data_IF_406635170189
#
_entry.id   IF_406635170189
#
_cell.length_a   1.000
_cell.length_b   1.000
_cell.length_c   1.000
_cell.angle_alpha   90.00
_cell.angle_beta   90.00
_cell.angle_gamma   90.00
#
_symmetry.space_group_name_H-M   'P 1'
#
loop_
_entity.id
_entity.type
_entity.pdbx_description
1 polymer ?
#
# COMPACT_ATOMS: atom_id res chain seq x y z
N UNK A 1 10.36 -25.94 20.83
CA UNK A 1 9.63 -24.75 21.20
C UNK A 1 9.72 -23.96 19.86
N UNK A 2 11.44 -23.62 20.16
CA UNK A 2 11.52 -23.20 18.89
C UNK A 2 11.63 -23.51 17.22
N UNK A 3 11.83 -24.98 17.40
CA UNK A 3 11.67 -25.78 16.15
C UNK A 3 10.00 -26.15 15.88
N UNK A 4 9.39 -25.53 16.48
CA UNK A 4 7.47 -25.50 15.84
C UNK A 4 7.62 -24.46 15.78
N UNK A 5 7.98 -23.06 16.64
CA UNK A 5 7.57 -21.86 16.30
C UNK A 5 8.39 -21.73 14.47
N UNK A 6 9.86 -22.22 14.23
CA UNK A 6 10.36 -22.16 12.92
C UNK A 6 9.49 -22.58 11.89
N UNK A 7 9.00 -23.90 12.29
CA UNK A 7 8.31 -24.81 11.43
C UNK A 7 7.11 -23.30 10.57
N UNK A 8 6.65 -22.98 11.65
CA UNK A 8 4.84 -22.19 11.89
C UNK A 8 5.60 -20.88 10.40
N UNK A 9 6.34 -20.51 10.52
CA UNK A 9 7.00 -19.40 10.26
C UNK A 9 7.24 -19.93 8.83
N UNK A 10 8.19 -20.65 8.27
CA UNK A 10 8.55 -21.44 6.56
C UNK A 10 6.87 -21.66 6.46
N UNK A 11 6.27 -22.37 7.16
CA UNK A 11 4.86 -22.84 6.61
C UNK A 11 3.91 -21.48 6.11
N UNK A 12 3.77 -20.41 6.84
CA UNK A 12 3.41 -19.03 6.51
C UNK A 12 3.98 -18.41 5.46
N UNK A 13 5.38 -18.06 5.26
CA UNK A 13 5.93 -17.81 4.20
C UNK A 13 6.01 -18.59 2.83
N UNK A 14 6.03 -19.83 3.09
CA UNK A 14 5.94 -20.76 1.87
C UNK A 14 4.51 -20.29 1.23
N UNK A 15 3.06 -20.20 2.21
CA UNK A 15 2.38 -20.23 1.55
C UNK A 15 1.53 -18.61 0.80
N UNK A 16 2.05 -17.76 1.38
CA UNK A 16 2.81 -16.14 1.13
C UNK A 16 3.18 -16.14 -0.30
N UNK A 17 4.21 -17.08 -0.54
CA UNK A 17 5.27 -17.17 -1.68
C UNK A 17 4.23 -17.59 -2.95
N UNK A 18 3.79 -18.58 -2.36
CA UNK A 18 2.67 -19.30 -3.44
C UNK A 18 1.98 -18.23 -4.00
N UNK A 19 0.60 -17.92 -3.14
CA UNK A 19 0.19 -16.20 -3.54
C UNK A 19 0.93 -15.27 -4.16
N UNK A 20 1.72 -14.82 -4.31
CA UNK A 20 2.51 -14.18 -5.10
C UNK A 20 2.91 -14.74 -6.44
N UNK A 21 3.79 -15.71 -6.42
CA UNK A 21 3.54 -16.68 -7.78
C UNK A 21 2.55 -16.58 -8.73
N UNK A 22 0.97 -16.97 -8.15
CA UNK A 22 -0.25 -16.89 -8.79
C UNK A 22 -0.42 -15.67 -9.13
N UNK A 23 0.12 -14.35 -8.59
CA UNK A 23 -0.43 -13.10 -8.86
C UNK A 23 0.56 -12.60 -9.94
N UNK A 24 1.89 -13.16 -10.22
CA UNK A 24 2.68 -12.94 -11.37
C UNK A 24 2.20 -13.77 -12.13
N UNK A 25 1.91 -15.12 -12.41
CA UNK A 25 1.07 -16.23 -13.60
C UNK A 25 0.08 -15.03 -13.89
N UNK A 26 -0.57 -14.53 -12.79
CA UNK A 26 -1.97 -13.85 -13.68
C UNK A 26 -2.19 -12.82 -13.89
N UNK A 27 -0.85 -11.69 -13.69
CA UNK A 27 -0.72 -10.34 -14.31
C UNK A 27 1.02 -10.13 -14.32
N UNK A 28 1.79 -10.49 -15.21
CA UNK A 28 3.16 -11.54 -15.61
C UNK A 28 3.42 -9.67 -15.97
N UNK A 29 2.33 -8.33 -16.32
CA UNK A 29 2.59 -7.30 -16.81
C UNK A 29 3.46 -6.08 -16.00
N UNK A 30 2.45 -6.32 -14.49
CA UNK A 30 2.85 -5.73 -13.39
C UNK A 30 3.71 -5.25 -12.47
N UNK A 31 4.92 -4.47 -11.96
CA UNK A 31 5.90 -4.40 -11.58
C UNK A 31 5.22 -5.01 -9.98
N UNK A 32 6.40 -5.48 -9.21
CA UNK A 32 6.30 -6.34 -7.67
C UNK A 32 6.91 -5.13 -6.55
N UNK A 33 6.33 -4.87 -6.20
CA UNK A 33 6.69 -3.56 -5.33
C UNK A 33 6.44 -3.55 -3.95
N UNK A 34 8.01 -3.81 -3.49
CA UNK A 34 8.33 -4.05 -1.65
C UNK A 34 7.56 -2.81 -0.75
N UNK A 35 6.65 -3.24 -0.07
CA UNK A 35 5.62 -1.90 0.88
C UNK A 35 6.48 -2.71 2.26
N UNK A 36 7.13 -2.26 2.82
CA UNK A 36 7.92 -2.40 4.13
C UNK A 36 7.54 -1.80 4.94
N UNK A 37 7.02 -2.30 6.47
CA UNK A 37 6.28 -1.70 7.50
C UNK A 37 7.64 -0.70 7.98
N UNK A 38 6.88 0.18 8.42
CA UNK A 38 7.68 1.66 9.25
C UNK A 38 8.36 0.77 10.45
N UNK A 39 8.04 -0.26 11.49
CA UNK A 39 8.47 -0.54 12.39
C UNK A 39 9.55 -1.51 12.07
N UNK A 40 9.88 -1.28 10.80
CA UNK A 40 10.89 -2.54 10.36
C UNK A 40 12.34 -1.63 9.84
N UNK A 41 11.83 -0.28 9.59
CA UNK A 41 13.57 0.71 9.40
C UNK A 41 13.46 1.78 10.50
N UNK A 42 14.79 1.72 10.00
CA UNK A 42 15.29 3.52 11.23
C UNK A 42 16.34 4.02 10.40
N UNK A 43 16.06 5.27 10.98
CA UNK A 43 17.20 6.39 10.46
C UNK A 43 18.46 6.37 10.31
N UNK A 44 18.43 5.32 10.92
CA UNK A 44 20.08 4.38 11.09
C UNK A 44 20.64 3.11 9.83
N UNK A 45 21.86 3.66 9.27
CA UNK A 45 22.27 2.59 8.21
C UNK A 45 22.32 1.36 8.32
N UNK A 46 21.88 0.53 8.30
CA UNK A 46 21.46 -1.15 8.73
C UNK A 46 21.11 -2.43 7.81
N UNK A 47 20.70 -2.99 8.33
CA UNK A 47 20.53 -4.35 7.78
C UNK A 47 18.99 -4.91 8.83
N UNK A 48 17.74 -4.49 8.01
CA UNK A 48 16.31 -4.60 8.99
C UNK A 48 15.97 -6.33 8.93
N UNK A 49 15.59 -6.80 9.71
CA UNK A 49 15.17 -8.77 9.61
C UNK A 49 13.38 -7.93 9.58
N UNK A 50 12.95 -8.56 8.45
CA UNK A 50 11.37 -8.27 7.87
C UNK A 50 11.12 -9.91 7.82
N UNK A 51 9.88 -9.75 8.09
CA UNK A 51 9.20 -11.38 7.30
C UNK A 51 7.81 -11.16 6.24
N UNK A 52 8.27 -12.08 5.06
CA UNK A 52 7.27 -12.26 4.42
C UNK A 52 5.59 -11.72 4.14
N UNK A 53 5.25 -11.38 4.28
CA UNK A 53 3.89 -10.35 4.62
C UNK A 53 2.40 -11.36 3.87
N UNK A 54 1.54 -11.33 3.86
CA UNK A 54 0.64 -10.73 2.62
C UNK A 54 1.03 -10.32 0.82
N UNK A 55 0.45 -10.35 -0.06
CA UNK A 55 0.51 -9.71 -1.07
C UNK A 55 -0.93 -9.45 -2.16
N UNK A 56 -0.94 -8.62 -2.74
CA UNK A 56 -2.05 -8.23 -3.17
C UNK A 56 -1.87 -7.13 -5.12
N UNK A 57 -2.85 -7.22 -5.77
CA UNK A 57 -2.45 -6.16 -7.02
C UNK A 57 -3.38 -4.68 -6.02
N UNK A 58 -2.43 -3.62 -6.13
CA UNK A 58 -3.01 -1.92 -5.73
C UNK A 58 -2.70 -1.56 -5.88
N UNK A 59 -2.34 0.06 -6.36
CA UNK A 59 -2.15 1.23 -7.21
C UNK A 59 -1.08 1.77 -5.76
N UNK A 60 0.34 2.56 -6.38
CA UNK A 60 1.02 3.31 -6.09
C UNK A 60 1.18 4.70 -6.75
N UNK A 61 1.59 5.94 -6.24
CA UNK A 61 1.85 6.81 -6.90
C UNK A 61 3.24 7.22 -6.02
N UNK A 62 4.23 8.09 -6.63
CA UNK A 62 5.24 8.55 -6.25
C UNK A 62 5.14 10.37 -6.21
N UNK A 63 5.13 10.14 -5.14
CA UNK A 63 4.91 11.90 -4.60
C UNK A 63 6.40 12.74 -4.33
N UNK A 64 6.29 14.02 -4.63
CA UNK A 64 7.65 14.99 -4.31
C UNK A 64 8.22 14.80 -2.94
N UNK A 65 6.80 15.61 -2.23
CA UNK A 65 6.83 15.91 -0.64
C UNK A 65 6.97 14.61 0.23
N UNK A 66 5.51 13.89 -0.29
CA UNK A 66 4.96 12.68 0.75
C UNK A 66 5.70 11.92 0.55
N UNK A 67 6.67 11.38 -0.42
CA UNK A 67 7.23 9.87 -1.04
C UNK A 67 5.90 9.02 -1.60
N UNK A 68 6.30 7.62 -1.49
CA UNK A 68 5.12 6.68 -1.66
C UNK A 68 3.44 6.97 -0.84
N UNK A 69 3.22 6.79 -1.98
CA UNK A 69 1.18 7.34 -1.55
C UNK A 69 0.76 5.68 -1.68
N UNK A 70 0.18 4.79 -1.11
CA UNK A 70 -0.48 3.71 -1.71
C UNK A 70 -1.65 4.10 -1.63
N UNK A 71 -2.93 3.04 -2.76
CA UNK A 71 -4.07 3.54 -2.98
C UNK A 71 -4.90 2.84 -2.39
N UNK A 72 -5.21 1.77 -1.64
CA UNK A 72 -5.51 0.84 -1.04
C UNK A 72 -6.72 0.71 -1.14
N UNK A 73 -7.25 0.03 -2.58
CA UNK A 73 -8.67 -0.48 -3.38
C UNK A 73 -9.68 -0.34 -2.74
N UNK A 74 -10.02 -1.09 -1.67
CA UNK A 74 -10.84 -1.22 -1.02
C UNK A 74 -11.42 -0.37 0.18
N UNK A 75 -10.29 0.58 0.45
CA UNK A 75 -10.10 1.50 1.70
C UNK A 75 -9.54 2.88 1.57
N UNK A 76 -9.47 3.49 0.24
CA UNK A 76 -8.72 4.34 0.50
C UNK A 76 -8.70 5.59 1.08
N UNK A 77 -7.29 6.13 1.71
CA UNK A 77 -7.53 6.79 2.60
C UNK A 77 -7.91 8.22 1.68
N UNK A 78 -9.08 8.97 1.27
CA UNK A 78 -10.13 9.41 0.36
C UNK A 78 -9.23 11.27 0.57
N UNK A 79 -9.06 11.33 2.03
CA UNK A 79 -9.30 12.34 2.68
C UNK A 79 -7.21 13.21 2.43
N UNK A 80 -6.60 12.22 3.22
CA UNK A 80 -5.29 12.21 3.32
C UNK A 80 -4.22 11.95 2.10
N UNK A 81 -5.18 11.54 0.95
CA UNK A 81 -4.43 11.32 -0.63
C UNK A 81 -5.01 12.77 -1.10
N UNK A 82 -6.31 13.06 -1.23
CA UNK A 82 -6.30 14.29 -1.65
C UNK A 82 -6.38 15.82 -1.02
N UNK A 83 -5.58 15.41 0.14
CA UNK A 83 -4.94 16.57 0.34
C UNK A 83 -3.75 16.96 0.06
N UNK A 84 -3.04 15.66 0.13
CA UNK A 84 -1.75 15.52 -0.70
C UNK A 84 -1.41 16.21 -2.23
N UNK A 85 -2.67 16.46 -2.70
CA UNK A 85 -2.86 16.52 -4.36
C UNK A 85 -3.62 17.64 -4.93
N UNK A 86 -4.75 18.06 -4.42
CA UNK A 86 -5.85 19.14 -4.55
C UNK A 86 -5.93 20.41 -3.31
N UNK A 87 -6.77 21.51 -3.54
CA UNK A 87 -7.26 21.70 -3.03
C UNK A 87 -8.74 21.84 -3.00
N UNK A 88 -9.22 21.75 -1.80
CA UNK A 88 -10.38 22.60 -1.96
C UNK A 88 -10.74 23.06 -1.96
N UNK A 89 -10.67 24.32 -1.99
CA UNK A 89 -11.57 25.35 -2.84
C UNK A 89 -11.40 25.25 -4.37
N UNK A 90 -10.16 24.74 -5.04
CA UNK A 90 -10.16 24.52 -6.35
C UNK A 90 -11.11 23.78 -6.92
N UNK A 91 -11.12 22.37 -6.22
CA UNK A 91 -12.15 21.40 -6.19
C UNK A 91 -14.07 21.93 -6.05
N UNK A 92 -13.90 23.16 -5.38
CA UNK A 92 -15.31 23.39 -5.63
C UNK A 92 -16.22 22.62 -4.13
N UNK A 93 -14.79 22.32 -3.11
CA UNK A 93 -15.05 21.27 -1.77
C UNK A 93 -15.34 22.57 -0.69
N UNK A 94 -16.21 23.08 0.02
CA UNK A 94 -16.03 23.97 1.35
C UNK A 94 -16.32 23.38 2.06
N UNK A 95 -16.00 23.86 3.39
CA UNK A 95 -16.06 23.97 4.75
C UNK A 95 -17.65 23.28 5.61
N UNK A 96 -18.55 23.93 4.54
CA UNK A 96 -20.14 23.33 5.02
C UNK A 96 -20.50 22.21 4.55
N UNK A 97 -19.96 21.85 2.72
CA UNK A 97 -20.53 20.61 2.36
C UNK A 97 -20.36 19.33 3.13
N UNK A 98 -21.39 18.85 3.58
CA UNK A 98 -21.17 17.45 4.64
C UNK A 98 -20.39 16.36 3.79
N UNK A 99 -19.62 15.61 4.39
CA UNK A 99 -18.48 14.37 4.06
C UNK A 99 -19.24 13.57 2.92
N UNK A 100 -21.02 12.98 3.24
CA UNK A 100 -21.29 12.06 2.53
C UNK A 100 -21.33 12.25 1.09
N UNK A 101 -21.64 14.14 0.65
CA UNK A 101 -20.99 14.53 -0.31
C UNK A 101 -19.77 14.86 -1.01
N UNK A 102 -19.00 15.66 0.49
CA UNK A 102 -17.41 15.87 -0.35
C UNK A 102 -16.65 14.48 -0.49
N UNK A 103 -16.90 13.20 0.12
CA UNK A 103 -15.85 11.82 -0.03
C UNK A 103 -15.84 11.21 -1.73
N UNK A 104 -16.75 11.29 -1.80
CA UNK A 104 -17.57 11.00 -3.19
C UNK A 104 -16.64 11.35 -4.64
N UNK A 105 -16.63 13.39 -4.17
CA UNK A 105 -15.85 14.07 -5.23
C UNK A 105 -14.36 14.16 -4.76
N UNK A 106 -14.10 14.18 -4.37
CA UNK A 106 -12.63 13.88 -3.49
C UNK A 106 -12.25 12.72 -4.25
N UNK A 107 -13.14 11.66 -4.05
CA UNK A 107 -12.83 10.29 -4.37
C UNK A 107 -12.49 10.42 -5.95
N UNK A 108 -13.65 11.04 -6.48
CA UNK A 108 -13.75 10.82 -8.45
C UNK A 108 -12.00 12.19 -8.49
N UNK A 109 -11.59 12.75 -7.75
CA UNK A 109 -10.35 13.51 -7.97
C UNK A 109 -9.10 12.62 -7.85
N UNK A 110 -9.12 12.09 -7.22
CA UNK A 110 -8.01 10.93 -6.58
C UNK A 110 -8.08 9.71 -7.65
N UNK A 111 -8.90 9.43 -7.91
CA UNK A 111 -9.13 8.54 -9.22
C UNK A 111 -8.96 8.54 -10.49
N UNK A 112 -8.26 10.01 -10.65
CA UNK A 112 -7.63 10.76 -12.23
C UNK A 112 -6.01 11.01 -11.90
N UNK A 113 -5.64 10.24 -10.99
CA UNK A 113 -4.04 10.83 -10.57
C UNK A 113 -3.62 9.55 -11.37
N UNK A 114 -1.96 9.88 -11.91
CA UNK A 114 -1.08 8.62 -12.57
C UNK A 114 -0.55 7.26 -11.48
N UNK A 115 -1.81 6.78 -11.04
CA UNK A 115 -1.73 5.55 -10.29
C UNK A 115 -1.04 4.81 -11.42
N UNK A 116 0.26 3.97 -10.64
CA UNK A 116 0.34 2.98 -11.02
C UNK A 116 0.40 1.38 -10.17
N UNK A 117 -0.47 0.59 -11.51
CA UNK A 117 -0.91 -0.39 -10.70
C UNK A 117 -0.03 -1.70 -10.47
N UNK A 118 0.59 -2.02 -9.54
CA UNK A 118 1.55 -3.20 -9.03
C UNK A 118 0.55 -4.44 -8.46
N UNK A 119 2.12 -5.51 -8.20
CA UNK A 119 1.54 -6.54 -7.32
C UNK A 119 2.56 -6.25 -6.15
N UNK A 120 2.20 -5.33 -4.68
CA UNK A 120 2.35 -5.14 -3.27
C UNK A 120 2.67 -6.33 -2.96
N UNK A 121 3.48 -6.15 -2.30
CA UNK A 121 4.11 -7.52 -1.63
C UNK A 121 4.48 -6.56 0.27
N UNK A 122 4.27 -7.34 1.10
CA UNK A 122 4.19 -6.48 1.89
C UNK A 122 5.08 -7.17 3.25
N UNK A 123 6.32 -6.31 3.70
CA UNK A 123 7.28 -6.50 4.38
C UNK A 123 7.11 -6.57 5.92
N UNK A 124 6.24 -7.30 6.49
CA UNK A 124 5.95 -6.88 8.36
C UNK A 124 7.12 -7.60 8.93
N UNK A 125 6.75 -7.13 10.39
CA UNK A 125 7.41 -7.55 11.69
C UNK A 125 7.65 -9.33 11.72
N UNK A 126 8.53 -10.04 11.78
CA UNK A 126 8.88 -11.06 12.10
C UNK A 126 7.74 -11.73 13.42
N UNK A 127 7.31 -12.61 13.19
CA UNK A 127 6.58 -13.19 14.35
C UNK A 127 7.27 -13.99 15.32
#
# INVERSE_FOLDING_TARGET
MKDVVLKAVMQKQTDNLKELFKLIEERPDLPIVAMVDSEIVADDGGFWLGAWGRCEVDKYIVNEDYGVIFYEQGRPDTVDIFEKYFDYAECGIDEELPDEQALPLMKEKIDTLDWTEAIIVYVVLPD
#
